data_IF_567970594559
#
_entry.id   IF_567970594559
#
_cell.length_a   1.000
_cell.length_b   1.000
_cell.length_c   1.000
_cell.angle_alpha   90.00
_cell.angle_beta   90.00
_cell.angle_gamma   90.00
#
_symmetry.space_group_name_H-M   'P 1'
#
loop_
_entity.id
_entity.type
_entity.pdbx_description
1 polymer ?
#
# COMPACT_ATOMS: atom_id res chain seq x y z
N UNK A 1 -9.47 -5.45 5.11
CA UNK A 1 -9.83 -4.28 4.62
C UNK A 1 -10.93 -3.81 3.88
N UNK A 2 -11.00 -2.88 4.31
CA UNK A 2 -12.28 -2.08 4.14
C UNK A 2 -11.87 -0.64 2.93
N UNK A 3 -10.92 -0.37 3.20
CA UNK A 3 -11.10 1.07 2.46
C UNK A 3 -9.69 1.39 1.61
N UNK A 4 -9.40 1.77 0.71
CA UNK A 4 -7.96 2.36 0.03
C UNK A 4 -8.19 3.73 -0.31
N UNK A 5 -7.40 4.35 0.31
CA UNK A 5 -6.80 5.94 -0.78
C UNK A 5 -5.87 5.95 -1.15
N UNK A 6 -5.60 6.55 -2.16
CA UNK A 6 -4.60 6.57 -3.57
C UNK A 6 -4.41 7.65 -4.12
N UNK A 7 -3.61 8.58 -3.69
CA UNK A 7 -2.92 9.62 -4.46
C UNK A 7 -1.44 9.58 -5.62
N UNK A 8 -1.90 9.45 -6.73
CA UNK A 8 -0.54 9.91 -7.47
C UNK A 8 0.28 8.36 -7.60
N UNK A 9 -0.52 6.69 -7.47
CA UNK A 9 -0.01 5.54 -7.96
C UNK A 9 -0.36 5.04 -9.67
N UNK A 10 0.63 4.64 -9.99
CA UNK A 10 0.78 4.16 -11.53
C UNK A 10 -0.59 5.10 -12.21
N UNK A 11 -1.68 4.19 -13.62
CA UNK A 11 -2.15 4.73 -13.61
C UNK A 11 -3.69 4.31 -13.08
N UNK A 12 -3.45 4.66 -11.78
CA UNK A 12 -4.92 4.44 -10.90
C UNK A 12 -5.27 5.97 -10.57
N UNK A 13 -7.03 6.38 -10.51
CA UNK A 13 -7.22 7.40 -10.49
C UNK A 13 -7.30 7.79 -8.98
N UNK A 14 -6.50 8.71 -9.06
CA UNK A 14 -6.95 9.50 -7.05
C UNK A 14 -8.13 8.93 -6.74
N UNK A 15 -8.33 8.73 -5.76
CA UNK A 15 -9.71 8.88 -4.67
C UNK A 15 -9.56 7.74 -3.98
N UNK A 16 -10.51 7.55 -3.20
CA UNK A 16 -11.18 6.43 -2.03
C UNK A 16 -11.88 5.00 -2.53
N UNK A 17 -11.61 4.08 -2.27
CA UNK A 17 -11.85 2.90 -2.71
C UNK A 17 -12.30 1.85 -1.35
N UNK A 18 -13.63 2.01 -1.49
CA UNK A 18 -14.14 1.49 -0.89
C UNK A 18 -14.74 -0.83 -1.06
N UNK A 19 -14.94 -1.59 0.10
CA UNK A 19 -15.01 -2.67 -0.03
C UNK A 19 -15.44 -3.08 0.52
N UNK A 20 -16.18 -4.82 0.29
CA UNK A 20 -17.15 -5.26 1.27
C UNK A 20 -16.41 -6.49 1.81
N UNK A 21 -16.89 -7.09 3.03
CA UNK A 21 -16.45 -8.14 3.40
C UNK A 21 -16.12 -9.49 2.56
N UNK A 22 -17.46 -9.29 1.55
CA UNK A 22 -17.40 -10.75 1.07
C UNK A 22 -16.85 -10.60 -0.89
N UNK A 23 -17.65 -10.76 -1.97
CA UNK A 23 -16.76 -10.20 -2.94
C UNK A 23 -17.09 -8.95 -3.63
N UNK A 24 -16.15 -8.68 -3.91
CA UNK A 24 -15.51 -7.48 -4.72
C UNK A 24 -15.27 -7.92 -6.11
N UNK A 25 -16.29 -6.78 -7.32
CA UNK A 25 -15.75 -7.20 -9.06
C UNK A 25 -15.12 -6.01 -9.16
N UNK A 26 -13.73 -5.95 -9.83
CA UNK A 26 -13.24 -4.67 -10.42
C UNK A 26 -13.70 -5.03 -11.81
N UNK A 27 -14.63 -4.50 -12.67
CA UNK A 27 -14.36 -3.86 -14.28
C UNK A 27 -14.06 -2.59 -14.71
N UNK A 28 -13.15 -2.59 -15.53
CA UNK A 28 -12.96 -1.43 -16.34
C UNK A 28 -12.04 -1.85 -17.84
N UNK A 29 -11.75 -0.82 -18.47
CA UNK A 29 -11.07 -1.13 -20.15
C UNK A 29 -9.82 -1.01 -19.66
N UNK A 30 -9.29 -1.88 -20.63
CA UNK A 30 -7.64 -2.23 -20.41
C UNK A 30 -6.86 -1.34 -20.22
N UNK A 31 -5.80 -1.05 -19.62
CA UNK A 31 -5.58 0.20 -19.17
C UNK A 31 -6.16 0.83 -18.03
N UNK A 32 -7.33 0.68 -17.56
CA UNK A 32 -8.13 1.65 -16.59
C UNK A 32 -7.45 1.47 -15.24
N UNK A 33 -6.02 0.80 -15.04
CA UNK A 33 -5.45 0.32 -13.57
C UNK A 33 -5.97 -0.91 -12.48
N UNK A 34 -6.61 -1.76 -13.56
CA UNK A 34 -7.25 -2.81 -12.68
C UNK A 34 -6.44 -3.75 -12.02
N UNK A 35 -5.42 -3.93 -12.84
CA UNK A 35 -4.07 -4.90 -12.36
C UNK A 35 -3.40 -4.30 -11.41
N UNK A 36 -3.07 -2.76 -11.22
CA UNK A 36 -2.51 -2.31 -10.70
C UNK A 36 -3.37 -2.37 -8.92
N UNK A 37 -4.70 -2.29 -9.25
CA UNK A 37 -5.61 -2.12 -8.06
C UNK A 37 -5.73 -3.56 -7.07
N UNK A 38 -5.95 -4.60 -8.18
CA UNK A 38 -5.38 -5.77 -7.54
C UNK A 38 -4.38 -6.00 -6.87
N UNK A 39 -3.03 -5.77 -7.55
CA UNK A 39 -1.78 -6.06 -6.89
C UNK A 39 -1.28 -5.06 -5.26
N UNK A 40 -2.21 -4.22 -5.81
CA UNK A 40 -1.84 -2.97 -4.27
C UNK A 40 -2.70 -3.69 -3.28
N UNK A 41 -4.07 -4.09 -3.91
CA UNK A 41 -5.05 -4.79 -2.06
C UNK A 41 -4.17 -5.70 -2.10
N UNK A 42 -3.76 -6.75 -2.89
CA UNK A 42 -2.79 -7.98 -2.44
C UNK A 42 -1.33 -7.36 -1.30
N UNK A 43 -0.64 -6.42 -2.72
CA UNK A 43 0.64 -6.32 -1.10
C UNK A 43 0.09 -5.22 0.04
N UNK A 44 -0.81 -4.66 0.09
CA UNK A 44 -1.30 -3.82 1.52
C UNK A 44 -1.73 -4.73 2.63
N UNK A 45 -2.78 -6.05 2.03
CA UNK A 45 -3.77 -6.87 2.59
C UNK A 45 -2.12 -8.01 3.24
N UNK A 46 -1.63 -8.78 2.61
CA UNK A 46 -0.31 -9.55 2.77
C UNK A 46 0.83 -9.01 3.48
N UNK A 47 1.14 -7.70 3.26
CA UNK A 47 2.12 -7.02 4.36
C UNK A 47 1.75 -6.88 6.23
N UNK A 48 0.35 -6.19 5.98
CA UNK A 48 -0.15 -6.07 7.18
C UNK A 48 -0.47 -7.50 8.02
N UNK A 49 -1.09 -8.84 7.17
CA UNK A 49 -0.72 -10.39 7.74
C UNK A 49 0.55 -10.45 8.48
N UNK A 50 1.47 -10.24 7.38
CA UNK A 50 2.85 -10.87 7.37
C UNK A 50 3.47 -10.18 8.39
N UNK A 51 3.30 -8.59 8.75
CA UNK A 51 4.59 -7.85 9.57
C UNK A 51 4.13 -8.34 11.14
N UNK A 52 2.83 -8.93 11.70
CA UNK A 52 2.90 -9.03 12.45
C UNK A 52 3.60 -10.85 13.03
N UNK A 53 3.79 -11.37 12.08
CA UNK A 53 3.69 -12.97 11.90
C UNK A 53 5.88 -12.81 12.52
N UNK A 54 6.10 -14.08 13.26
CA UNK A 54 7.32 -14.61 13.38
C UNK A 54 8.30 -13.45 14.49
N UNK A 55 7.68 -12.54 14.92
CA UNK A 55 8.36 -11.89 15.68
C UNK A 55 7.84 -11.89 17.20
N UNK A 56 9.03 -12.12 17.99
CA UNK A 56 8.50 -11.61 19.91
C UNK A 56 8.25 -11.03 20.27
N UNK A 57 9.01 -9.65 19.42
CA UNK A 57 8.86 -7.90 19.68
C UNK A 57 8.09 -7.35 18.71
N UNK A 58 7.78 -6.22 18.80
CA UNK A 58 7.13 -5.62 17.30
C UNK A 58 8.27 -4.82 16.61
N UNK A 59 8.25 -5.31 15.15
CA UNK A 59 9.29 -4.58 14.42
C UNK A 59 9.33 -3.30 14.69
N UNK A 60 10.57 -2.47 14.18
CA UNK A 60 10.80 -1.08 13.92
C UNK A 60 10.07 -0.88 12.70
N UNK A 61 9.96 0.88 13.35
CA UNK A 61 9.58 1.67 11.87
C UNK A 61 10.12 1.69 10.58
N UNK A 62 11.71 1.37 10.93
CA UNK A 62 12.64 1.26 9.46
C UNK A 62 12.41 -0.14 9.20
N UNK A 63 12.14 -1.53 9.69
CA UNK A 63 12.01 -2.32 9.47
C UNK A 63 10.67 -3.06 8.50
N UNK A 64 9.40 -1.87 8.93
CA UNK A 64 8.48 -2.00 8.55
C UNK A 64 8.41 -0.80 7.00
N UNK A 65 8.90 0.05 6.76
CA UNK A 65 9.16 0.86 5.56
C UNK A 65 10.10 -0.08 4.74
N UNK A 66 11.31 -0.62 5.10
CA UNK A 66 11.69 -1.77 4.18
C UNK A 66 10.88 -2.79 3.93
N UNK A 67 10.50 -3.76 4.66
CA UNK A 67 9.49 -4.64 4.06
C UNK A 67 8.56 -4.05 3.76
N UNK A 68 7.99 -3.60 3.44
CA UNK A 68 7.08 -3.08 2.80
C UNK A 68 6.72 -2.17 1.03
N UNK A 69 8.52 -1.74 1.08
CA UNK A 69 8.92 -1.31 -0.29
C UNK A 69 9.24 -2.48 -1.13
N UNK A 70 10.02 -3.46 0.17
CA UNK A 70 10.21 -4.80 -1.16
C UNK A 70 9.49 -5.49 -1.12
N UNK A 71 8.16 -5.65 -0.53
CA UNK A 71 6.42 -6.34 -1.11
C UNK A 71 6.22 -5.57 -2.48
N UNK A 72 6.01 -4.02 -2.20
CA UNK A 72 6.06 -3.40 -3.21
C UNK A 72 6.50 -3.71 -4.68
N UNK A 73 7.98 -3.68 -4.44
CA UNK A 73 9.18 -4.11 -5.47
C UNK A 73 8.75 -5.50 -6.18
N UNK A 74 8.95 -6.56 -5.13
CA UNK A 74 8.29 -7.45 -5.83
C UNK A 74 7.42 -8.02 -6.74
N UNK A 75 5.92 -7.07 -6.37
CA UNK A 75 4.67 -7.52 -6.96
C UNK A 75 4.89 -7.05 -8.20
N UNK A 76 5.45 -5.57 -8.03
CA UNK A 76 5.01 -4.35 -9.33
C UNK A 76 5.99 -4.79 -10.13
N UNK A 77 7.31 -5.18 -9.75
CA UNK A 77 8.82 -4.83 -10.11
C UNK A 77 8.83 -3.84 -11.20
N UNK A 78 9.30 -2.44 -10.83
CA UNK A 78 9.68 -1.57 -10.85
C UNK A 78 11.20 -1.38 -11.18
N UNK A 79 11.72 -0.66 -11.55
CA UNK A 79 13.33 -0.65 -12.31
C UNK A 79 13.55 -0.14 -10.72
N UNK A 80 12.98 0.83 -9.89
CA UNK A 80 12.72 1.60 -8.60
C UNK A 80 11.82 1.55 -8.11
N UNK A 81 11.65 2.05 -6.81
CA UNK A 81 9.96 2.08 -6.12
C UNK A 81 9.53 3.81 -6.44
N UNK A 82 10.03 4.82 -6.70
CA UNK A 82 9.55 5.35 -7.37
C UNK A 82 9.35 5.69 -8.93
N UNK A 83 9.49 4.71 -9.60
CA UNK A 83 8.73 4.03 -10.99
C UNK A 83 7.46 3.81 -10.71
N UNK A 84 6.66 3.55 -9.89
CA UNK A 84 5.23 3.67 -9.46
C UNK A 84 4.65 4.64 -9.36
N UNK A 85 5.36 5.50 -9.01
CA UNK A 85 4.13 6.98 -8.78
C UNK A 85 3.92 7.52 -10.62
N UNK A 86 3.13 8.01 -10.37
CA UNK A 86 2.53 8.53 -11.42
C UNK A 86 3.50 9.40 -12.21
N UNK A 87 3.24 8.98 -13.87
CA UNK A 87 3.91 9.22 -14.38
C UNK A 87 3.33 11.23 -14.72
N UNK A 88 3.96 12.35 -14.88
CA UNK A 88 3.71 13.31 -15.12
C UNK A 88 5.29 14.41 -14.56
N UNK A 89 4.68 15.70 -14.72
CA UNK A 89 6.01 17.20 -14.63
C UNK A 89 5.98 16.73 -13.07
N UNK A 90 7.48 17.42 -12.68
CA UNK A 90 8.01 17.51 -11.79
C UNK A 90 8.34 16.44 -10.65
N UNK A 91 8.35 16.51 -9.12
CA UNK A 91 8.68 15.75 -8.18
C UNK A 91 6.85 15.00 -7.45
N UNK A 92 6.42 14.15 -7.86
CA UNK A 92 5.09 13.74 -7.19
C UNK A 92 5.72 12.55 -6.53
N UNK A 93 4.51 12.97 -5.18
CA UNK A 93 4.59 11.96 -3.95
C UNK A 93 3.25 10.81 -4.62
N UNK A 94 3.63 9.67 -4.41
CA UNK A 94 2.52 8.80 -3.90
C UNK A 94 2.25 8.57 -2.78
N UNK A 95 0.79 8.50 -2.29
CA UNK A 95 0.57 8.14 -1.06
C UNK A 95 -0.55 7.21 -1.30
N UNK A 96 -0.83 6.17 -0.11
CA UNK A 96 -1.57 5.36 0.49
C UNK A 96 -2.03 4.94 1.50
N UNK A 97 -3.76 5.38 1.98
CA UNK A 97 -3.88 4.90 2.98
C UNK A 97 -4.84 3.57 3.11
N UNK A 98 -4.70 2.95 4.22
CA UNK A 98 -5.25 1.67 4.23
C UNK A 98 -5.92 1.30 5.29
N UNK A 99 -7.22 1.22 5.06
CA UNK A 99 -8.06 1.20 6.63
C UNK A 99 -8.43 -0.80 6.10
N UNK A 100 -8.39 -0.69 7.93
CA UNK A 100 -9.17 -2.08 8.19
C UNK A 100 -10.45 -2.37 8.45
N UNK A 101 -11.30 -3.29 9.07
CA UNK A 101 -12.09 -3.08 10.08
C UNK A 101 -11.42 -3.28 11.57
N UNK A 102 -12.45 -2.21 12.18
CA UNK A 102 -11.96 -1.72 14.17
C UNK A 102 -11.90 -3.29 14.85
N UNK A 103 -10.40 -3.22 15.29
CA UNK A 103 -10.48 -4.67 15.93
C UNK A 103 -9.87 -4.09 17.67
N UNK A 104 -10.33 -4.86 18.68
CA UNK A 104 -10.09 -4.61 19.89
C UNK A 104 -8.98 -4.65 20.30
N UNK A 105 -8.06 -5.01 19.16
CA UNK A 105 -6.30 -5.13 19.72
C UNK A 105 -5.70 -4.26 18.93
N UNK A 106 -5.93 -2.82 18.95
CA UNK A 106 -5.80 -1.80 18.15
C UNK A 106 -6.47 -1.63 16.78
N UNK A 107 -5.86 -0.11 15.75
CA UNK A 107 -5.80 0.14 15.12
C UNK A 107 -4.79 -0.98 13.62
N UNK A 108 -5.55 -1.50 12.93
CA UNK A 108 -4.37 -2.04 11.43
C UNK A 108 -4.29 -0.95 10.54
N UNK A 109 -4.63 0.79 10.64
CA UNK A 109 -4.77 1.27 9.79
C UNK A 109 -3.40 2.10 9.46
N UNK A 110 -3.52 2.20 7.85
CA UNK A 110 -1.81 2.72 8.19
C UNK A 110 -1.35 3.54 6.74
N UNK A 111 -0.64 4.51 6.86
CA UNK A 111 -0.69 5.14 5.60
C UNK A 111 0.79 5.10 5.04
N UNK A 112 1.26 5.19 4.12
CA UNK A 112 2.39 5.69 3.60
C UNK A 112 2.65 5.90 2.13
N UNK A 113 3.88 6.69 2.07
CA UNK A 113 4.17 7.47 0.98
C UNK A 113 5.68 7.51 0.05
N UNK A 114 6.19 7.56 -1.11
CA UNK A 114 7.06 7.76 -1.75
C UNK A 114 6.87 8.51 -2.78
N UNK A 115 8.12 8.94 -2.59
CA UNK A 115 8.41 9.90 -3.94
C UNK A 115 9.26 9.35 -5.28
N UNK A 116 8.91 10.04 -6.62
CA UNK A 116 9.74 9.51 -8.02
C UNK A 116 10.98 8.80 -7.70
N UNK A 117 11.54 9.88 -6.91
CA UNK A 117 13.13 9.31 -6.37
C UNK A 117 13.45 8.79 -5.13
N UNK A 118 12.40 7.53 -4.56
CA UNK A 118 12.61 6.87 -3.66
C UNK A 118 13.02 5.56 -4.53
N UNK A 119 14.11 4.69 -3.68
CA UNK A 119 14.21 3.70 -4.13
C UNK A 119 14.45 2.51 -3.47
N UNK A 120 14.51 2.46 -2.16
CA UNK A 120 14.82 1.28 -1.24
C UNK A 120 13.49 1.70 -0.27
N UNK A 121 12.75 2.47 0.24
CA UNK A 121 12.14 2.72 1.67
C UNK A 121 10.90 3.56 0.79
N UNK A 122 9.83 3.55 2.24
CA UNK A 122 8.49 4.27 1.73
C UNK A 122 8.56 4.84 2.81
N UNK A 123 7.69 5.60 3.18
CA UNK A 123 7.64 6.62 4.47
C UNK A 123 5.88 6.83 5.53
N UNK A 124 6.00 6.31 6.29
CA UNK A 124 4.92 5.98 7.22
C UNK A 124 4.81 7.58 7.50
N UNK A 125 3.51 7.59 7.19
CA UNK A 125 2.41 9.07 7.69
C UNK A 125 1.97 8.29 9.24
N UNK A 126 1.17 7.29 9.24
CA UNK A 126 0.58 6.35 9.93
C UNK A 126 0.74 5.02 10.47
N UNK A 127 1.59 4.56 11.16
CA UNK A 127 1.85 3.19 11.40
C UNK A 127 0.62 2.47 11.60
N UNK A 128 0.67 0.83 11.53
CA UNK A 128 -0.46 0.34 12.25
C UNK A 128 0.13 -0.12 13.51
N UNK A 129 -1.21 0.30 14.64
CA UNK A 129 -1.32 -0.48 16.06
C UNK A 129 -1.07 -1.45 16.54
N UNK A 130 -1.83 -2.36 15.70
CA UNK A 130 -1.81 -4.01 15.38
C UNK A 130 -1.52 -4.83 14.16
N UNK A 131 -1.57 -5.74 14.44
CA UNK A 131 -1.45 -6.83 13.10
C UNK A 131 -2.09 -7.82 13.50
N UNK A 132 -2.28 -8.53 12.43
CA UNK A 132 -3.15 -9.91 11.95
C UNK A 132 -2.18 -10.89 12.86
#
# INVERSE_FOLDING_TARGET
LTKLEVSSFGVLPNGTYEFSPGMNVVIGDNGAGKSQLIKLLYVCARWSQEAGRGASDRPSEAELQQSLATKLTRVFRPDALGGLVTRGRGNRTSSVSVGFEKSMSGSRDFRFSFSRMASKNVSFERVPQAFN
#
